data_IF_989398788875
#
_entry.id   IF_989398788875
#
_cell.length_a   1.000
_cell.length_b   1.000
_cell.length_c   1.000
_cell.angle_alpha   90.00
_cell.angle_beta   90.00
_cell.angle_gamma   90.00
#
_symmetry.space_group_name_H-M   'P 1'
#
loop_
_entity.id
_entity.type
_entity.pdbx_description
1 polymer ?
#
# COMPACT_ATOMS: atom_id res chain seq x y z
N UNK A 1 -40.36 -8.00 -31.35
CA UNK A 1 -39.25 -8.11 -30.13
C UNK A 1 -38.46 -8.98 -29.77
N UNK A 2 -37.63 -8.79 -30.60
CA UNK A 2 -36.02 -8.98 -30.59
C UNK A 2 -35.74 -9.56 -28.94
N UNK A 3 -35.00 -10.57 -28.80
CA UNK A 3 -34.32 -10.89 -26.92
C UNK A 3 -32.40 -10.59 -28.17
N UNK A 4 -31.58 -9.94 -27.71
CA UNK A 4 -30.23 -9.73 -28.16
C UNK A 4 -29.52 -11.52 -27.18
N UNK A 5 -29.32 -12.41 -27.55
CA UNK A 5 -28.62 -12.98 -26.92
C UNK A 5 -26.86 -12.74 -26.59
N UNK A 6 -26.41 -13.00 -25.24
CA UNK A 6 -24.86 -12.08 -25.22
C UNK A 6 -24.11 -14.00 -24.83
N UNK A 7 -23.21 -14.21 -26.02
CA UNK A 7 -22.20 -15.49 -25.94
C UNK A 7 -21.38 -15.25 -25.85
N UNK A 8 -20.82 -15.64 -24.20
CA UNK A 8 -19.83 -15.30 -23.78
C UNK A 8 -18.08 -15.66 -24.68
N UNK A 9 -17.00 -15.21 -24.60
CA UNK A 9 -16.10 -15.36 -25.30
C UNK A 9 -14.90 -14.46 -24.96
N UNK A 10 -13.57 -15.08 -24.17
CA UNK A 10 -12.69 -14.96 -23.90
C UNK A 10 -11.87 -13.35 -23.52
N UNK A 11 -11.82 -13.14 -22.70
CA UNK A 11 -10.74 -11.75 -22.10
C UNK A 11 -9.47 -12.26 -22.56
N UNK A 12 -9.01 -11.25 -23.29
CA UNK A 12 -7.74 -11.56 -23.66
C UNK A 12 -6.88 -11.23 -22.38
N UNK A 13 -5.97 -12.22 -21.27
CA UNK A 13 -5.17 -11.81 -20.54
C UNK A 13 -3.91 -12.61 -21.46
N UNK A 14 -2.94 -11.58 -21.66
CA UNK A 14 -1.18 -12.06 -21.90
C UNK A 14 -0.90 -10.53 -22.67
N UNK A 15 -0.17 -10.31 -21.93
CA UNK A 15 1.32 -9.57 -22.10
C UNK A 15 1.95 -8.62 -20.97
N UNK A 16 1.85 -8.51 -20.05
CA UNK A 16 3.40 -7.80 -19.47
C UNK A 16 4.11 -8.83 -18.53
N UNK A 17 4.90 -9.53 -18.61
CA UNK A 17 5.32 -10.46 -17.24
C UNK A 17 5.19 -9.55 -16.22
N UNK A 18 4.72 -9.70 -14.78
CA UNK A 18 4.84 -9.50 -13.57
C UNK A 18 5.58 -10.67 -13.41
N UNK A 19 6.92 -11.44 -13.02
CA UNK A 19 7.61 -12.28 -12.35
C UNK A 19 6.93 -12.24 -11.01
N UNK A 20 6.05 -13.05 -10.31
CA UNK A 20 5.70 -13.30 -9.22
C UNK A 20 7.21 -13.62 -8.56
N UNK A 21 7.41 -13.06 -6.95
CA UNK A 21 8.34 -13.82 -6.30
C UNK A 21 7.55 -14.81 -5.49
N UNK A 22 8.26 -16.28 -6.33
CA UNK A 22 7.61 -17.01 -5.31
C UNK A 22 7.82 -17.45 -4.11
N UNK A 23 7.15 -17.46 -3.18
CA UNK A 23 7.11 -17.67 -1.57
C UNK A 23 8.04 -19.04 -1.49
N UNK A 24 9.24 -18.86 -1.37
CA UNK A 24 10.20 -19.68 -0.71
C UNK A 24 9.69 -20.38 0.67
N UNK A 25 9.40 -21.40 0.49
CA UNK A 25 9.27 -23.20 1.19
C UNK A 25 10.51 -22.76 2.07
N UNK A 26 10.68 -22.92 3.18
CA UNK A 26 11.85 -22.90 4.15
C UNK A 26 11.47 -24.87 4.27
N UNK A 27 12.74 -25.23 3.81
CA UNK A 27 13.64 -26.65 4.11
C UNK A 27 14.40 -26.55 4.88
N UNK A 28 14.72 -27.24 5.92
CA UNK A 28 15.56 -27.51 6.92
C UNK A 28 17.39 -28.11 6.40
N UNK A 29 17.98 -27.38 6.77
CA UNK A 29 19.34 -28.17 6.02
C UNK A 29 20.92 -27.64 6.59
N UNK A 30 21.30 -27.59 7.79
CA UNK A 30 22.80 -27.55 7.76
C UNK A 30 23.83 -28.19 7.17
N UNK A 31 25.50 -28.15 6.77
CA UNK A 31 26.42 -26.92 7.25
C UNK A 31 27.23 -27.43 6.21
N UNK A 32 28.14 -26.36 5.96
CA UNK A 32 29.53 -26.26 5.66
C UNK A 32 30.18 -25.25 5.06
N UNK A 33 31.03 -24.78 5.49
CA UNK A 33 32.50 -24.35 4.48
C UNK A 33 32.35 -22.37 3.98
N UNK A 34 33.50 -21.95 4.60
CA UNK A 34 33.87 -20.69 3.82
C UNK A 34 34.95 -20.86 2.44
N UNK A 35 34.50 -19.74 1.48
CA UNK A 35 35.88 -19.50 0.90
C UNK A 35 35.90 -17.91 0.10
N UNK A 36 36.80 -17.25 -0.05
CA UNK A 36 37.20 -15.98 -0.21
C UNK A 36 37.24 -15.50 -1.55
N UNK A 37 37.09 -14.16 -1.54
CA UNK A 37 37.57 -13.40 -2.13
C UNK A 37 37.28 -12.78 -3.84
N UNK A 38 37.54 -11.50 -4.29
CA UNK A 38 37.96 -11.29 -5.65
C UNK A 38 36.77 -10.70 -6.28
N UNK A 39 36.88 -9.64 -7.53
CA UNK A 39 38.02 -8.61 -7.11
C UNK A 39 37.25 -7.97 -8.50
N UNK A 40 37.54 -6.20 -8.77
CA UNK A 40 37.22 -5.25 -10.02
C UNK A 40 35.86 -5.12 -10.51
N UNK A 41 35.59 -3.60 -10.43
CA UNK A 41 36.49 -2.43 -10.19
C UNK A 41 35.13 -1.66 -11.48
N UNK A 42 35.41 -0.15 -11.09
CA UNK A 42 35.49 0.95 -12.15
C UNK A 42 33.52 1.50 -12.38
N UNK A 43 33.03 2.50 -12.30
CA UNK A 43 32.08 2.78 -12.23
C UNK A 43 30.96 3.76 -11.59
N UNK A 44 31.70 4.74 -10.01
CA UNK A 44 31.01 5.54 -9.23
C UNK A 44 30.24 6.76 -10.58
N UNK A 45 29.30 7.24 -10.06
CA UNK A 45 28.85 8.33 -9.71
C UNK A 45 27.55 8.71 -9.95
N UNK A 46 27.22 9.48 -8.54
CA UNK A 46 25.92 9.62 -7.67
C UNK A 46 24.90 8.71 -6.67
N UNK A 47 25.31 7.98 -5.68
CA UNK A 47 24.85 7.80 -4.85
C UNK A 47 24.15 8.95 -3.45
N UNK A 48 23.00 9.58 -2.87
CA UNK A 48 23.17 10.50 -2.11
C UNK A 48 23.65 9.52 -0.57
N UNK A 49 24.62 10.14 0.26
CA UNK A 49 25.22 9.98 1.50
C UNK A 49 24.21 9.11 2.44
N UNK A 50 23.80 7.94 1.68
CA UNK A 50 23.45 6.66 3.33
C UNK A 50 24.44 6.92 3.80
N UNK A 51 23.73 7.79 5.53
CA UNK A 51 24.26 7.57 6.59
C UNK A 51 24.62 6.20 6.71
N UNK A 52 26.06 5.28 6.39
CA UNK A 52 26.01 4.15 7.04
C UNK A 52 26.29 4.34 8.62
N UNK A 53 25.58 4.07 9.05
CA UNK A 53 25.44 3.80 10.75
C UNK A 53 26.23 2.76 10.68
N UNK A 54 27.27 2.91 11.71
CA UNK A 54 28.47 1.86 11.09
C UNK A 54 27.48 0.55 12.39
N UNK A 55 27.15 -0.12 11.13
CA UNK A 55 26.76 -1.59 11.92
C UNK A 55 27.88 -2.17 13.13
N UNK A 56 27.68 -2.41 14.17
CA UNK A 56 28.32 -2.83 15.30
C UNK A 56 28.81 -4.53 14.55
N UNK A 57 30.04 -4.67 14.31
CA UNK A 57 30.57 -5.53 13.95
C UNK A 57 29.87 -6.91 14.28
N UNK A 58 29.55 -7.97 13.27
CA UNK A 58 28.68 -9.14 13.61
C UNK A 58 27.73 -8.60 13.79
N UNK A 59 26.62 -7.43 13.48
CA UNK A 59 25.16 -7.36 13.44
C UNK A 59 25.33 -7.03 11.56
N UNK A 60 24.15 -8.01 11.03
CA UNK A 60 23.50 -8.24 9.93
C UNK A 60 22.09 -6.99 9.75
N UNK A 61 21.50 -6.76 8.60
CA UNK A 61 20.55 -5.76 8.03
C UNK A 61 19.45 -6.62 8.77
N UNK A 62 19.31 -7.28 9.17
CA UNK A 62 18.61 -8.02 9.84
C UNK A 62 18.45 -7.83 11.35
N UNK A 63 19.13 -7.48 12.15
CA UNK A 63 19.20 -7.36 13.33
C UNK A 63 18.84 -5.77 13.60
N UNK A 64 18.78 -4.29 12.34
CA UNK A 64 18.40 -3.23 12.58
C UNK A 64 16.46 -3.49 13.03
N UNK A 65 16.35 -4.57 11.81
CA UNK A 65 14.59 -4.82 12.17
C UNK A 65 13.83 -5.78 13.88
N UNK A 66 15.07 -5.63 14.50
CA UNK A 66 14.51 -6.70 15.76
C UNK A 66 14.19 -6.08 16.56
N UNK A 67 14.51 -4.73 17.08
CA UNK A 67 13.61 -3.99 18.28
C UNK A 67 11.95 -3.81 17.87
N UNK A 68 11.82 -3.66 16.29
CA UNK A 68 11.31 -3.66 15.91
C UNK A 68 9.95 -4.67 15.68
N UNK A 69 10.79 -5.94 15.80
CA UNK A 69 9.73 -7.20 15.88
C UNK A 69 9.33 -7.48 16.90
N UNK A 70 10.58 -7.06 18.28
CA UNK A 70 9.87 -7.31 19.55
C UNK A 70 9.02 -6.85 19.91
N UNK A 71 9.45 -5.65 19.36
CA UNK A 71 7.93 -4.90 20.27
C UNK A 71 6.78 -5.01 19.55
N UNK A 72 6.69 -5.25 18.32
CA UNK A 72 5.53 -6.10 17.54
C UNK A 72 4.83 -6.84 18.30
N UNK A 73 5.65 -7.92 18.53
CA UNK A 73 5.56 -9.33 19.36
C UNK A 73 4.70 -9.14 20.55
N UNK A 74 5.61 -8.26 21.17
CA UNK A 74 5.23 -7.87 22.73
C UNK A 74 4.07 -6.58 22.54
N UNK A 75 3.48 -6.36 22.04
CA UNK A 75 2.16 -5.88 21.97
C UNK A 75 1.06 -6.94 21.83
N UNK A 76 1.71 -7.96 20.81
CA UNK A 76 0.45 -9.12 20.78
C UNK A 76 0.28 -9.39 22.02
N UNK A 77 1.47 -10.07 22.55
CA UNK A 77 1.36 -11.10 23.89
C UNK A 77 0.47 -10.13 25.42
N UNK A 78 1.06 -9.50 25.18
CA UNK A 78 0.43 -8.31 26.59
C UNK A 78 -0.50 -7.88 26.44
N UNK A 79 -1.58 -7.70 25.39
CA UNK A 79 -2.82 -6.91 25.28
C UNK A 79 -3.86 -7.82 25.49
N UNK A 80 -4.92 -8.07 25.89
CA UNK A 80 -6.22 -8.59 25.77
C UNK A 80 -6.61 -9.04 24.33
N UNK A 81 -6.85 -10.16 23.99
CA UNK A 81 -6.56 -10.76 22.74
C UNK A 81 -7.46 -9.74 21.97
N UNK A 82 -6.28 -8.82 21.49
CA UNK A 82 -6.45 -7.71 20.35
C UNK A 82 -6.64 -8.60 19.08
N UNK A 83 -8.29 -8.06 18.78
CA UNK A 83 -8.60 -8.66 17.43
C UNK A 83 -7.87 -8.00 16.57
N UNK A 84 -6.62 -8.38 15.85
CA UNK A 84 -5.60 -7.53 14.36
C UNK A 84 -6.56 -8.03 13.09
N UNK A 85 -6.50 -7.52 11.79
CA UNK A 85 -6.77 -7.29 10.96
C UNK A 85 -5.63 -6.53 10.20
N UNK A 86 -5.61 -7.22 9.05
CA UNK A 86 -4.55 -6.50 7.75
C UNK A 86 -5.63 -5.35 7.12
N UNK A 87 -5.07 -4.95 6.31
CA UNK A 87 -5.70 -3.59 5.55
C UNK A 87 -5.23 -2.92 4.67
N UNK A 88 -5.42 -3.36 3.44
CA UNK A 88 -5.15 -3.35 2.31
C UNK A 88 -5.42 -1.69 2.14
N UNK A 89 -4.21 -1.07 1.58
CA UNK A 89 -4.87 0.50 1.68
C UNK A 89 -4.37 1.78 0.48
N UNK A 90 -4.91 2.58 -0.05
CA UNK A 90 -4.82 2.74 -1.52
C UNK A 90 -5.25 4.43 -1.17
N UNK A 91 -4.47 5.73 -1.66
CA UNK A 91 -4.97 6.75 -2.16
C UNK A 91 -5.71 6.91 -3.37
N UNK A 92 -6.90 7.12 -3.71
CA UNK A 92 -7.97 7.24 -4.57
C UNK A 92 -8.58 8.58 -5.22
N UNK A 93 -8.60 9.37 -6.62
CA UNK A 93 -8.74 10.45 -6.95
C UNK A 93 -10.67 10.52 -7.36
N UNK A 94 -11.38 11.25 -6.91
CA UNK A 94 -12.65 11.31 -7.69
C UNK A 94 -12.26 11.33 -9.92
N UNK A 95 -12.88 10.72 -10.21
CA UNK A 95 -13.32 10.73 -11.72
C UNK A 95 -14.50 11.77 -12.29
N UNK A 96 -14.36 12.85 -12.83
CA UNK A 96 -15.41 13.34 -13.57
C UNK A 96 -16.52 12.74 -14.16
N UNK A 97 -17.45 12.53 -14.40
CA UNK A 97 -18.92 11.83 -14.49
C UNK A 97 -18.66 9.96 -14.21
N UNK A 98 -17.73 9.43 -13.43
CA UNK A 98 -17.67 8.05 -13.25
C UNK A 98 -18.02 8.25 -11.52
N UNK A 99 -19.05 7.34 -11.39
CA UNK A 99 -19.22 6.55 -10.12
C UNK A 99 -18.27 5.93 -9.00
N UNK A 100 -17.36 5.53 -9.92
CA UNK A 100 -16.08 4.65 -9.68
C UNK A 100 -14.49 6.15 -9.71
N UNK A 101 -13.40 5.77 -8.41
CA UNK A 101 -12.60 6.62 -8.20
C UNK A 101 -11.70 5.95 -8.96
N UNK A 102 -10.29 6.75 -9.33
CA UNK A 102 -8.96 5.89 -9.89
C UNK A 102 -8.30 5.49 -8.81
N UNK A 103 -6.89 4.77 -8.75
CA UNK A 103 -6.12 5.12 -8.19
C UNK A 103 -4.37 6.13 -8.10
N UNK A 104 -4.34 6.76 -6.98
CA UNK A 104 -3.54 7.56 -7.34
C UNK A 104 -1.75 7.38 -7.45
N UNK A 105 -1.20 6.93 -8.66
CA UNK A 105 -0.11 6.64 -8.90
C UNK A 105 0.33 5.22 -7.98
N UNK A 106 1.19 4.69 -7.51
CA UNK A 106 1.67 3.80 -6.83
C UNK A 106 1.22 3.24 -5.20
N UNK A 107 0.21 4.75 -4.85
CA UNK A 107 -0.01 4.38 -3.39
C UNK A 107 -0.85 2.99 -2.56
N UNK A 108 -0.30 2.40 -2.59
CA UNK A 108 -0.61 0.96 -2.04
C UNK A 108 0.00 0.50 -0.94
N UNK A 109 -0.41 -0.08 -0.10
CA UNK A 109 -0.35 -0.51 1.74
C UNK A 109 -0.53 -1.77 1.54
N UNK A 110 -0.12 -3.01 2.23
CA UNK A 110 -1.03 -3.64 3.49
C UNK A 110 -0.16 -3.49 4.24
N UNK A 111 -1.29 -2.79 5.10
CA UNK A 111 -0.95 -2.69 6.74
C UNK A 111 -1.34 -4.00 7.87
N UNK A 112 -0.09 -4.51 8.47
CA UNK A 112 -0.24 -5.21 9.35
C UNK A 112 -0.87 -4.67 10.21
N UNK A 113 -1.30 -6.02 11.38
CA UNK A 113 -1.64 -5.36 12.95
C UNK A 113 -2.42 -4.40 12.98
N UNK A 114 -3.72 -3.97 12.05
CA UNK A 114 -4.42 -2.93 12.48
C UNK A 114 -5.76 -3.71 13.62
N UNK A 115 -5.61 -2.56 14.75
CA UNK A 115 -6.75 -3.27 15.27
C UNK A 115 -7.99 -3.14 14.65
N UNK A 116 -9.03 -4.40 14.83
CA UNK A 116 -10.37 -4.49 13.65
C UNK A 116 -11.40 -3.50 14.79
N UNK A 117 -11.48 -2.92 16.22
CA UNK A 117 -12.16 -2.44 16.62
C UNK A 117 -11.60 -0.50 16.63
N UNK A 118 -11.06 -0.44 15.42
CA UNK A 118 -10.63 1.08 15.30
C UNK A 118 -11.88 1.65 14.74
N UNK A 119 -12.37 2.81 15.09
CA UNK A 119 -13.56 3.72 14.82
C UNK A 119 -12.87 4.16 13.40
N UNK A 120 -14.28 5.26 12.23
CA UNK A 120 -13.62 5.33 11.13
C UNK A 120 -12.29 6.83 11.13
N UNK A 121 -12.26 7.40 12.46
CA UNK A 121 -11.50 8.67 12.14
C UNK A 121 -10.27 7.75 12.91
N UNK A 122 -9.69 7.08 13.60
CA UNK A 122 -8.88 6.42 13.98
C UNK A 122 -8.26 5.47 13.09
N UNK A 123 -9.10 4.74 12.27
CA UNK A 123 -8.32 3.74 10.86
C UNK A 123 -7.93 4.82 9.99
N UNK A 124 -8.75 5.89 9.51
CA UNK A 124 -8.33 6.88 8.61
C UNK A 124 -7.10 7.36 8.85
N UNK A 125 -6.90 8.13 10.42
CA UNK A 125 -5.42 8.90 10.45
C UNK A 125 -4.13 7.87 10.38
N UNK A 126 -4.68 6.22 10.87
CA UNK A 126 -3.88 5.41 10.89
C UNK A 126 -3.51 4.74 9.52
N UNK A 127 -3.86 4.97 8.20
CA UNK A 127 -3.96 5.04 7.25
C UNK A 127 -3.27 5.97 6.74
N UNK A 128 -3.79 7.34 7.02
CA UNK A 128 -2.90 8.53 6.32
C UNK A 128 -1.40 8.09 6.75
N UNK A 129 -1.14 8.53 7.92
CA UNK A 129 -0.22 8.04 8.65
C UNK A 129 0.76 7.26 8.10
N UNK A 130 0.62 5.98 7.72
CA UNK A 130 1.28 4.73 7.04
C UNK A 130 0.97 5.22 5.52
N UNK A 131 0.40 5.45 4.86
CA UNK A 131 0.49 6.52 2.97
C UNK A 131 1.45 7.45 3.22
N UNK A 132 1.13 8.40 3.99
CA UNK A 132 1.48 9.92 3.56
C UNK A 132 2.97 10.14 2.79
N UNK A 133 4.04 8.86 3.36
CA UNK A 133 5.47 9.05 2.92
C UNK A 133 5.39 8.74 1.31
N UNK A 134 4.56 7.86 0.87
CA UNK A 134 4.20 6.99 0.09
C UNK A 134 3.64 8.08 -1.42
N UNK A 135 2.49 8.52 -0.80
CA UNK A 135 1.51 9.72 -1.63
C UNK A 135 2.66 11.31 -2.16
N UNK A 136 2.94 11.04 -0.85
CA UNK A 136 3.75 13.19 -0.72
C UNK A 136 4.94 12.96 -1.72
N UNK A 137 5.40 11.54 -2.03
CA UNK A 137 6.60 11.27 -3.17
C UNK A 137 5.76 11.50 -4.23
N UNK A 138 4.70 10.89 -4.62
CA UNK A 138 4.02 10.68 -6.22
C UNK A 138 3.69 11.82 -6.17
N UNK A 139 2.59 12.71 -4.95
CA UNK A 139 1.96 14.19 -5.40
C UNK A 139 3.34 15.19 -5.58
N UNK A 140 4.57 14.85 -5.60
CA UNK A 140 5.75 15.87 -6.16
C UNK A 140 5.58 16.99 -4.88
N UNK A 141 5.38 16.80 -3.80
CA UNK A 141 5.25 17.61 -2.72
C UNK A 141 3.61 18.53 -2.61
N UNK A 142 2.79 18.17 -2.83
CA UNK A 142 1.24 18.56 -3.07
C UNK A 142 0.78 18.58 -1.44
N UNK A 143 0.60 19.57 -0.72
CA UNK A 143 0.55 19.22 0.91
C UNK A 143 -0.57 19.11 1.20
N UNK A 144 -0.71 17.45 1.22
CA UNK A 144 -2.11 16.84 1.39
C UNK A 144 -2.54 16.90 2.76
N UNK A 145 -3.43 16.95 3.62
CA UNK A 145 -3.98 17.01 4.84
C UNK A 145 -4.81 16.11 5.03
N UNK A 146 -5.08 15.44 6.19
CA UNK A 146 -5.79 14.46 6.47
C UNK A 146 -7.27 14.70 6.11
N UNK A 147 -7.71 16.21 6.33
CA UNK A 147 -9.36 16.39 5.98
C UNK A 147 -9.44 16.63 4.85
N UNK A 148 -8.22 16.01 3.38
CA UNK A 148 -8.60 16.17 2.27
C UNK A 148 -9.49 15.15 1.73
N UNK A 149 -9.45 13.75 2.68
CA UNK A 149 -9.45 12.66 2.69
C UNK A 149 -11.26 12.29 3.03
N UNK A 150 -11.88 11.30 2.33
CA UNK A 150 -12.23 10.68 2.69
C UNK A 150 -11.95 9.07 3.02
N UNK A 151 -12.62 7.83 4.06
CA UNK A 151 -12.01 7.27 3.96
C UNK A 151 -13.53 5.69 3.44
N UNK A 152 -13.77 5.20 2.69
CA UNK A 152 -14.10 4.47 1.54
C UNK A 152 -13.69 2.76 2.51
N UNK A 153 -14.87 2.08 2.20
CA UNK A 153 -14.83 0.61 2.02
C UNK A 153 -14.42 0.03 0.98
N UNK A 154 -14.21 -1.31 0.85
CA UNK A 154 -14.45 -2.51 -0.61
C UNK A 154 -15.68 -1.45 -1.70
N UNK A 155 -16.41 -1.69 -1.43
CA UNK A 155 -17.89 -0.87 -2.45
C UNK A 155 -17.95 0.36 -2.33
N UNK A 156 -17.38 1.05 -1.97
CA UNK A 156 -16.76 2.37 -2.14
C UNK A 156 -17.89 3.23 -1.15
N UNK A 157 -18.35 2.62 -0.37
CA UNK A 157 -18.93 3.12 0.89
C UNK A 157 -18.00 4.00 1.91
N UNK A 158 -18.93 5.05 1.85
CA UNK A 158 -17.97 5.93 3.26
C UNK A 158 -18.42 5.61 4.17
N UNK A 159 -17.10 5.18 4.78
CA UNK A 159 -16.83 4.55 6.07
C UNK A 159 -17.42 5.32 7.53
N UNK A 160 -17.01 7.19 7.44
CA UNK A 160 -17.11 7.78 8.50
C UNK A 160 -18.77 8.44 8.59
N UNK A 161 -19.82 8.09 7.42
CA UNK A 161 -21.16 7.95 7.25
C UNK A 161 -21.50 7.02 8.50
N UNK A 162 -21.03 6.64 8.82
CA UNK A 162 -21.28 4.83 10.42
C UNK A 162 -21.37 6.08 11.35
N UNK A 163 -22.02 5.40 12.29
CA UNK A 163 -21.95 5.75 14.03
C UNK A 163 -20.58 6.29 14.35
N UNK A 164 -20.20 6.96 15.10
CA UNK A 164 -18.76 7.88 15.39
C UNK A 164 -17.93 6.59 16.36
N UNK A 165 -18.79 6.33 17.22
CA UNK A 165 -18.68 5.36 18.36
C UNK A 165 -18.40 3.64 17.46
N UNK A 166 -18.40 3.89 16.81
CA UNK A 166 -18.85 2.26 16.00
C UNK A 166 -17.84 1.85 15.12
N UNK A 167 -16.59 0.29 15.25
CA UNK A 167 -15.62 -0.04 14.48
C UNK A 167 -16.51 0.35 12.81
N UNK A 168 -15.16 0.83 12.48
CA UNK A 168 -15.59 1.22 10.94
C UNK A 168 -15.75 -0.38 9.96
N UNK A 169 -14.94 -1.15 10.49
CA UNK A 169 -14.73 -2.45 9.41
C UNK A 169 -14.73 -4.03 10.50
N UNK A 170 -15.57 -3.83 11.68
CA UNK A 170 -15.34 -5.03 12.83
C UNK A 170 -16.20 -6.23 12.32
N UNK A 171 -17.11 -5.56 11.54
CA UNK A 171 -18.38 -6.57 11.50
C UNK A 171 -17.84 -7.72 9.88
N UNK A 172 -16.91 -6.81 9.23
CA UNK A 172 -16.12 -7.37 8.01
C UNK A 172 -14.97 -8.51 8.27
N UNK A 173 -14.78 -8.77 9.65
CA UNK A 173 -13.49 -9.49 10.42
C UNK A 173 -14.72 -10.36 11.22
N UNK A 174 -15.72 -10.66 11.17
CA UNK A 174 -16.52 -11.57 11.78
C UNK A 174 -17.18 -12.20 10.80
N UNK A 175 -17.12 -13.72 11.52
CA UNK A 175 -18.13 -14.88 10.10
C UNK A 175 -19.15 -15.27 11.28
N UNK A 176 -20.48 -15.23 10.70
CA UNK A 176 -21.80 -15.75 11.69
C UNK A 176 -21.69 -17.49 11.71
N UNK A 177 -22.16 -17.98 12.44
CA UNK A 177 -22.34 -19.40 11.79
C UNK A 177 -23.90 -19.47 12.71
N UNK A 178 -24.79 -20.09 12.24
CA UNK A 178 -25.76 -20.83 12.69
C UNK A 178 -26.09 -22.17 12.61
N UNK A 179 -25.62 -22.92 14.15
CA UNK A 179 -25.96 -24.01 14.09
C UNK A 179 -27.42 -24.32 15.59
N UNK A 180 -28.68 -25.19 14.81
CA UNK A 180 -29.54 -25.46 15.80
C UNK A 180 -30.38 -24.33 16.28
N UNK A 181 -30.50 -23.24 15.23
CA UNK A 181 -31.09 -22.00 15.74
C UNK A 181 -30.13 -21.01 16.22
N UNK A 182 -29.16 -20.87 16.92
CA UNK A 182 -28.31 -20.51 17.78
C UNK A 182 -26.89 -19.93 16.38
N UNK A 183 -27.15 -18.20 16.31
CA UNK A 183 -26.15 -17.81 15.49
C UNK A 183 -24.69 -17.06 16.27
N UNK A 184 -24.04 -17.84 15.93
CA UNK A 184 -22.33 -17.26 17.24
C UNK A 184 -21.67 -16.92 15.92
N UNK A 185 -21.51 -14.97 16.83
CA UNK A 185 -20.61 -14.33 16.04
C UNK A 185 -19.36 -14.41 15.93
N UNK A 186 -17.89 -15.11 15.19
CA UNK A 186 -16.08 -15.33 15.44
C UNK A 186 -16.04 -14.58 15.09
N UNK A 187 -15.00 -13.80 15.70
CA UNK A 187 -13.91 -13.05 14.85
C UNK A 187 -12.77 -14.31 14.14
N UNK A 188 -12.21 -13.61 13.11
CA UNK A 188 -11.49 -13.98 12.27
C UNK A 188 -10.03 -13.51 12.00
N UNK A 189 -9.12 -13.81 12.89
CA UNK A 189 -7.83 -13.04 13.05
C UNK A 189 -7.31 -13.12 11.42
N UNK A 190 -6.49 -11.75 11.63
CA UNK A 190 -5.62 -12.12 9.98
C UNK A 190 -7.03 -11.58 8.58
N UNK A 191 -7.67 -11.20 8.90
CA UNK A 191 -8.70 -11.09 7.96
C UNK A 191 -8.37 -9.86 7.20
N UNK A 192 -8.12 -9.61 5.66
CA UNK A 192 -7.62 -8.85 4.78
C UNK A 192 -9.01 -8.02 4.80
N UNK A 193 -8.97 -6.43 4.92
CA UNK A 193 -10.19 -5.59 4.46
C UNK A 193 -9.73 -4.70 3.51
N UNK A 194 -10.13 -3.78 2.33
CA UNK A 194 -9.62 -3.25 1.89
C UNK A 194 -10.65 -1.73 2.43
N UNK A 195 -9.38 -0.93 1.97
CA UNK A 195 -9.60 0.37 2.64
C UNK A 195 -9.55 1.68 1.63
N UNK A 196 -9.86 2.41 1.34
CA UNK A 196 -9.51 3.63 0.24
C UNK A 196 -9.58 4.94 0.74
N UNK A 197 -8.44 6.27 0.91
CA UNK A 197 -8.80 6.92 0.95
C UNK A 197 -8.70 7.84 -0.11
N UNK A 198 -9.81 8.47 0.06
CA UNK A 198 -10.16 9.05 -1.35
C UNK A 198 -10.49 10.56 -1.04
N UNK A 199 -10.05 11.50 -2.14
CA UNK A 199 -9.68 13.15 -2.30
C UNK A 199 -11.04 13.56 -2.25
N UNK A 200 -11.54 14.45 -1.34
CA UNK A 200 -12.72 14.99 -1.44
C UNK A 200 -13.00 15.87 -3.00
N UNK A 201 -13.95 15.68 -3.08
CA UNK A 201 -14.56 16.61 -4.47
C UNK A 201 -14.14 17.96 -4.53
N UNK A 202 -14.78 18.56 -3.64
CA UNK A 202 -14.01 20.03 -3.41
C UNK A 202 -12.27 20.33 -3.12
N UNK A 203 -11.52 19.40 -2.96
CA UNK A 203 -9.88 19.45 -2.43
C UNK A 203 -9.69 19.07 -4.32
N UNK A 204 -9.72 18.70 -4.94
CA UNK A 204 -9.85 17.89 -6.47
C UNK A 204 -9.37 19.31 -7.07
N UNK A 205 -10.44 20.43 -7.35
CA UNK A 205 -9.72 21.32 -8.50
C UNK A 205 -8.44 21.86 -8.28
N UNK A 206 -8.08 22.17 -6.94
CA UNK A 206 -6.72 22.59 -6.17
C UNK A 206 -5.61 21.94 -6.55
N UNK A 207 -5.69 20.61 -6.30
CA UNK A 207 -4.93 19.04 -7.06
C UNK A 207 -4.57 18.96 -8.56
N UNK A 208 -6.20 19.61 -9.40
CA UNK A 208 -5.73 19.73 -10.86
C UNK A 208 -5.02 20.97 -11.02
N UNK A 209 -5.15 22.09 -10.42
CA UNK A 209 -4.20 23.12 -10.89
C UNK A 209 -2.68 23.70 -10.78
N UNK A 210 -2.80 23.05 -9.57
CA UNK A 210 -1.21 22.40 -9.10
C UNK A 210 -0.72 21.41 -10.28
N UNK A 211 -1.44 20.14 -10.57
CA UNK A 211 -1.04 19.22 -11.11
C UNK A 211 -0.31 20.27 -12.68
N UNK A 212 -1.25 21.22 -13.05
CA UNK A 212 -1.11 21.53 -14.50
C UNK A 212 0.16 22.82 -14.19
N UNK A 213 0.29 23.03 -13.36
CA UNK A 213 1.38 24.38 -12.91
C UNK A 213 2.70 24.02 -13.11
N UNK A 214 2.85 22.83 -12.12
CA UNK A 214 3.99 21.67 -12.19
C UNK A 214 4.31 21.16 -13.32
N UNK A 215 2.76 20.88 -14.16
CA UNK A 215 3.48 20.22 -15.83
C UNK A 215 4.33 21.23 -16.75
N UNK A 216 3.71 22.41 -16.23
CA UNK A 216 4.63 23.59 -17.29
C UNK A 216 5.79 23.94 -16.82
N UNK A 217 6.18 24.09 -15.55
CA UNK A 217 7.03 24.32 -14.95
C UNK A 217 8.23 23.15 -15.16
N UNK A 218 8.26 21.82 -15.77
CA UNK A 218 9.05 20.98 -16.17
C UNK A 218 9.45 21.06 -17.22
N UNK A 219 10.67 22.16 -17.45
CA UNK A 219 11.34 22.41 -18.73
C UNK A 219 11.55 20.48 -19.12
N UNK A 220 10.89 20.24 -20.30
CA UNK A 220 11.42 18.96 -21.05
C UNK A 220 12.42 18.69 -21.07
N UNK A 221 13.84 18.03 -20.42
CA UNK A 221 14.99 17.88 -20.86
C UNK A 221 15.27 17.68 -22.23
N UNK A 222 15.69 18.44 -22.99
CA UNK A 222 15.88 18.34 -24.54
C UNK A 222 16.56 16.72 -24.99
N UNK A 223 15.77 15.55 -25.33
CA UNK A 223 16.15 14.27 -25.17
C UNK A 223 17.48 14.51 -25.89
N UNK A 224 18.91 14.19 -25.36
CA UNK A 224 19.81 14.04 -25.94
C UNK A 224 20.34 13.70 -27.07
N UNK A 225 19.82 14.71 -28.40
CA UNK A 225 20.18 14.26 -29.71
C UNK A 225 21.55 13.07 -29.91
N UNK A 226 21.12 11.70 -30.15
CA UNK A 226 22.25 11.27 -30.56
C UNK A 226 23.08 11.81 -31.80
N UNK A 227 23.87 11.94 -31.68
CA UNK A 227 25.09 12.65 -32.42
C UNK A 227 25.46 11.57 -33.74
N UNK A 228 25.17 11.55 -34.64
CA UNK A 228 25.61 10.25 -35.74
C UNK A 228 27.31 10.43 -35.82
N UNK A 229 27.58 8.91 -35.04
CA UNK A 229 28.88 8.13 -35.28
C UNK A 229 28.95 8.17 -36.62
N UNK A 230 29.75 9.23 -37.11
CA UNK A 230 30.79 9.16 -38.35
C UNK A 230 32.02 8.08 -38.18
N UNK A 231 31.60 7.08 -39.11
CA UNK A 231 32.87 6.07 -39.44
C UNK A 231 33.24 6.52 -40.63
N UNK A 232 34.96 6.58 -40.14
CA UNK A 232 35.90 6.70 -41.42
C UNK A 232 36.07 5.76 -41.78
#
# INVERSE_FOLDING_TARGET
MQRTHYQGGKSPVRAVGMVFPQAQTRVAGHPHGPAAAAGSGYGDLFHPAMQQSQMPVGYNLNHVAYPYERERVKRRMLGPLQEWMRVDASVHIPVEGKSKTRQLGTSYEQLEDVPARLTASELKQWVFKELEPKFRHDSRRYPFVMDDFELHGRSHTNLEKKAPDQPAVYDKCCIERTKSGVTTKTFVQNQVVLVMLVIKAEVWPNVEMWIALTTIASPKSPMAAQQPVNAI
#
